data_IF_486741288780
#
_entry.id   IF_486741288780
#
_cell.length_a   1.000
_cell.length_b   1.000
_cell.length_c   1.000
_cell.angle_alpha   90.00
_cell.angle_beta   90.00
_cell.angle_gamma   90.00
#
_symmetry.space_group_name_H-M   'P 1'
#
loop_
_entity.id
_entity.type
_entity.pdbx_description
1 polymer ?
#
# COMPACT_ATOMS: atom_id res chain seq x y z
N UNK A 1 -15.38 17.17 -5.50
CA UNK A 1 -13.88 17.14 -4.31
C UNK A 1 -14.25 16.51 -3.77
N UNK A 2 -14.97 16.69 -2.62
CA UNK A 2 -15.21 15.86 -1.55
C UNK A 2 -15.33 14.27 -2.33
N UNK A 3 -15.55 13.78 -3.24
CA UNK A 3 -15.38 12.39 -3.58
C UNK A 3 -14.28 11.79 -4.18
N UNK A 4 -13.18 12.93 -4.68
CA UNK A 4 -12.00 12.78 -4.74
C UNK A 4 -10.96 12.69 -3.55
N UNK A 5 -11.41 13.14 -2.46
CA UNK A 5 -10.34 13.24 -1.35
C UNK A 5 -10.87 11.34 -0.58
N UNK A 6 -11.82 11.36 -0.91
CA UNK A 6 -12.82 9.90 -0.11
C UNK A 6 -12.41 8.59 -1.03
N UNK A 7 -12.23 8.65 -2.30
CA UNK A 7 -11.38 7.76 -3.24
C UNK A 7 -10.01 7.78 -2.75
N UNK A 8 -9.62 8.70 -2.64
CA UNK A 8 -7.80 8.61 -2.27
C UNK A 8 -7.57 7.54 -1.42
N UNK A 9 -8.10 8.25 -0.07
CA UNK A 9 -8.72 7.80 1.19
C UNK A 9 -8.74 6.31 1.35
N UNK A 10 -9.80 5.99 0.47
CA UNK A 10 -10.26 4.64 0.24
C UNK A 10 -8.93 3.82 -0.67
N UNK A 11 -8.63 4.15 -1.71
CA UNK A 11 -7.93 3.24 -2.48
C UNK A 11 -5.86 3.56 -1.11
N UNK A 12 -5.95 4.53 -0.80
CA UNK A 12 -4.75 4.05 0.34
C UNK A 12 -5.21 3.19 1.17
N UNK A 13 -6.05 3.09 1.55
CA UNK A 13 -6.64 2.05 2.80
C UNK A 13 -6.69 0.45 2.25
N UNK A 14 -6.96 0.41 0.90
CA UNK A 14 -6.85 -1.06 0.35
C UNK A 14 -5.55 -1.28 0.28
N UNK A 15 -4.91 -0.13 -1.02
CA UNK A 15 -3.74 -0.92 -0.94
C UNK A 15 -2.91 -1.39 0.30
N UNK A 16 -2.85 -0.95 1.81
CA UNK A 16 -2.28 -1.22 2.95
C UNK A 16 -2.94 -2.37 2.95
N UNK A 17 -4.08 -2.18 3.09
CA UNK A 17 -4.93 -4.24 3.70
C UNK A 17 -4.43 -5.35 2.67
N UNK A 18 -4.59 -4.66 1.66
CA UNK A 18 -4.03 -5.48 0.46
C UNK A 18 -2.64 -6.33 0.57
N UNK A 19 -1.54 -5.43 1.30
CA UNK A 19 0.00 -5.56 1.37
C UNK A 19 -0.40 -6.21 2.74
N UNK A 20 -0.81 -6.28 3.50
CA UNK A 20 -1.52 -6.86 4.81
C UNK A 20 -1.53 -8.03 4.63
N UNK A 21 -3.01 -8.36 3.39
CA UNK A 21 -3.34 -9.88 3.94
C UNK A 21 -2.48 -10.44 3.25
N UNK A 22 -1.30 -10.13 2.25
CA UNK A 22 0.12 -10.99 1.18
C UNK A 22 0.93 -11.59 2.59
N UNK A 23 0.98 -10.30 3.31
CA UNK A 23 2.19 -10.63 4.48
C UNK A 23 1.96 -12.09 5.48
N UNK A 24 0.03 -11.88 5.70
CA UNK A 24 -0.41 -12.51 6.83
C UNK A 24 -0.57 -14.04 5.84
N UNK A 25 -0.75 -14.03 4.69
CA UNK A 25 -1.10 -15.59 3.90
C UNK A 25 0.22 -16.20 3.94
N UNK A 26 1.30 -15.55 4.21
CA UNK A 26 3.00 -16.08 3.70
C UNK A 26 3.24 -15.85 2.12
N UNK A 27 2.52 -14.95 1.76
CA UNK A 27 3.07 -14.50 0.12
C UNK A 27 4.47 -14.19 0.55
N UNK A 28 5.41 -13.91 -0.64
CA UNK A 28 6.61 -12.96 -0.37
C UNK A 28 6.59 -11.59 -0.05
N UNK A 29 7.54 -11.48 1.34
CA UNK A 29 7.64 -10.52 2.11
C UNK A 29 7.40 -9.32 1.07
N UNK A 30 7.75 -9.50 0.13
CA UNK A 30 8.18 -8.15 -0.42
C UNK A 30 7.62 -8.14 -1.99
N UNK A 31 6.52 -7.04 -2.14
CA UNK A 31 5.71 -7.35 -3.52
C UNK A 31 5.89 -6.23 -4.30
N UNK A 32 5.23 -6.04 -5.54
CA UNK A 32 5.54 -5.21 -6.41
C UNK A 32 4.23 -4.54 -6.61
N UNK A 33 4.58 -2.96 -6.21
CA UNK A 33 3.15 -2.33 -5.87
C UNK A 33 2.64 -1.49 -6.89
N UNK A 34 2.91 -2.12 -8.34
CA UNK A 34 2.41 -1.48 -9.41
C UNK A 34 1.41 -2.88 -9.71
N UNK A 35 1.78 -4.29 -9.26
CA UNK A 35 1.09 -5.45 -9.43
C UNK A 35 -0.16 -5.30 -8.65
N UNK A 36 0.28 -5.10 -7.32
CA UNK A 36 -0.73 -4.55 -6.76
C UNK A 36 -2.11 -3.24 -6.83
N UNK A 37 -1.04 -2.32 -7.29
CA UNK A 37 -2.20 -1.33 -7.61
C UNK A 37 -3.24 -1.79 -8.49
N UNK A 38 -2.86 -2.87 -9.60
CA UNK A 38 -3.32 -2.83 -11.08
C UNK A 38 -4.24 -3.92 -10.73
N UNK A 39 -4.21 -4.73 -9.59
CA UNK A 39 -5.49 -5.22 -8.95
C UNK A 39 -6.19 -4.81 -8.64
N UNK A 40 -5.86 -3.53 -8.01
CA UNK A 40 -7.00 -2.69 -7.23
C UNK A 40 -7.85 -1.65 -8.16
N UNK A 41 -7.71 -2.24 -9.75
CA UNK A 41 -7.82 -0.86 -10.70
C UNK A 41 -7.18 0.75 -10.40
N UNK A 42 -5.92 0.64 -9.70
CA UNK A 42 -5.47 1.95 -10.08
C UNK A 42 -3.82 1.58 -10.95
N UNK A 43 -3.54 3.15 -11.14
CA UNK A 43 -3.15 3.68 -12.22
C UNK A 43 -1.60 3.52 -11.87
N UNK A 44 -0.53 3.73 -12.29
CA UNK A 44 0.53 3.34 -11.82
C UNK A 44 1.21 4.54 -11.20
N UNK A 45 0.34 5.84 -11.66
CA UNK A 45 0.87 7.22 -10.94
C UNK A 45 0.04 6.90 -9.46
N UNK A 46 -0.88 6.49 -9.70
CA UNK A 46 -1.72 6.06 -8.17
C UNK A 46 -0.99 5.05 -7.32
N UNK A 47 -0.28 4.36 -7.91
CA UNK A 47 0.42 3.10 -6.75
C UNK A 47 1.69 4.31 -6.43
N UNK A 48 2.79 4.87 -7.20
CA UNK A 48 3.62 5.58 -6.48
C UNK A 48 3.12 6.64 -5.65
N UNK A 49 2.06 7.35 -5.87
CA UNK A 49 1.63 8.58 -4.51
C UNK A 49 1.19 7.63 -3.62
N UNK A 50 0.79 6.51 -3.46
CA UNK A 50 0.41 5.34 -2.41
C UNK A 50 1.72 5.56 -1.58
N UNK A 51 2.20 4.79 -2.76
CA UNK A 51 3.50 3.92 -1.36
C UNK A 51 4.15 5.12 -0.92
N UNK A 52 4.40 6.44 -1.59
CA UNK A 52 4.96 7.47 -0.47
C UNK A 52 4.31 7.82 0.40
N UNK A 53 2.71 8.25 0.04
CA UNK A 53 2.49 8.12 1.44
C UNK A 53 2.04 7.33 2.35
N UNK A 54 2.47 6.19 2.44
CA UNK A 54 2.63 5.20 3.31
C UNK A 54 4.34 5.13 4.11
N UNK A 55 4.96 5.22 2.77
CA UNK A 55 6.16 5.16 3.34
C UNK A 55 6.28 6.36 4.36
N UNK A 56 5.60 7.61 4.05
CA UNK A 56 5.93 9.11 4.85
C UNK A 56 5.81 8.58 6.02
N UNK A 57 4.61 7.49 6.41
CA UNK A 57 4.33 7.44 7.39
C UNK A 57 4.46 6.14 8.07
N UNK A 58 5.80 5.93 7.67
CA UNK A 58 6.39 4.33 8.29
C UNK A 58 5.30 3.16 8.28
N UNK A 59 4.60 3.07 7.23
CA UNK A 59 3.81 1.86 7.12
C UNK A 59 4.36 0.81 6.29
N UNK A 60 4.81 1.31 4.85
CA UNK A 60 5.71 0.39 4.42
C UNK A 60 6.87 0.76 4.34
N UNK A 61 8.21 -0.06 3.34
CA UNK A 61 9.38 0.00 3.41
C UNK A 61 9.35 -0.34 1.80
N UNK A 62 9.98 0.49 0.93
CA UNK A 62 10.29 0.48 -0.46
C UNK A 62 11.64 0.01 -0.34
N UNK A 63 11.88 -0.77 -1.41
CA UNK A 63 13.31 -1.45 -1.71
C UNK A 63 13.61 -1.11 -3.27
N UNK A 64 14.97 -1.17 -3.66
CA UNK A 64 15.13 -1.74 -5.11
C UNK A 64 15.52 -0.06 -5.82
N UNK A 65 16.06 0.03 -6.96
CA UNK A 65 16.54 1.76 -7.59
C UNK A 65 15.64 1.39 -9.00
N UNK A 66 14.54 -0.23 -9.02
CA UNK A 66 14.12 0.21 -10.28
C UNK A 66 12.91 -0.60 -9.85
N UNK A 67 11.61 0.72 -10.14
CA UNK A 67 10.46 -0.43 -10.04
C UNK A 67 10.01 0.02 -8.83
N UNK A 68 8.63 -0.75 -8.06
CA UNK A 68 8.51 -0.36 -6.85
C UNK A 68 8.03 -1.58 -6.10
N UNK A 69 9.33 -1.75 -5.48
CA UNK A 69 9.19 -3.31 -4.35
C UNK A 69 8.98 -3.00 -3.09
N UNK A 70 7.76 -3.36 -2.62
CA UNK A 70 7.63 -2.67 -1.16
C UNK A 70 6.96 -4.25 -0.47
N UNK A 71 7.18 -4.08 0.93
CA UNK A 71 6.62 -4.47 1.82
C UNK A 71 6.25 -3.82 3.11
N UNK A 72 5.08 -4.59 4.19
CA UNK A 72 4.30 -3.58 4.80
C UNK A 72 5.57 -3.88 6.40
N UNK A 73 5.12 -2.49 7.33
CA UNK A 73 6.02 -2.60 8.44
C UNK A 73 5.23 -3.34 9.61
N UNK A 74 5.71 -3.53 10.60
CA UNK A 74 5.21 -3.41 12.19
C UNK A 74 3.85 -2.61 12.37
N UNK A 75 4.74 -1.12 12.26
CA UNK A 75 3.66 -0.12 11.90
C UNK A 75 2.64 -0.26 11.29
N UNK A 76 2.71 -0.23 9.40
CA UNK A 76 1.82 -1.02 9.10
C UNK A 76 0.66 -2.10 9.23
N UNK A 77 1.33 -2.97 9.80
CA UNK A 77 0.47 -4.14 10.24
C UNK A 77 -0.33 -3.42 11.54
N UNK A 78 0.54 -3.04 12.56
CA UNK A 78 -0.79 -2.19 13.52
C UNK A 78 -1.75 -1.10 13.37
N UNK A 79 -1.36 -0.72 12.23
CA UNK A 79 -2.69 0.62 11.53
C UNK A 79 -3.42 -0.06 11.38
N UNK A 80 -3.61 -1.31 9.74
CA UNK A 80 -4.19 -2.37 9.49
C UNK A 80 -4.81 -2.85 10.90
N UNK A 81 -4.84 -3.77 11.79
CA UNK A 81 -5.30 -4.51 12.70
C UNK A 81 -6.14 -3.41 13.42
N UNK A 82 -5.74 -2.16 13.99
CA UNK A 82 -6.93 -1.35 14.71
C UNK A 82 -7.77 -0.14 13.61
N UNK A 83 -7.84 -0.98 12.59
CA UNK A 83 -9.13 -0.05 11.41
C UNK A 83 -8.72 0.98 10.66
N UNK A 84 -7.23 1.26 11.17
CA UNK A 84 -6.97 2.29 10.44
C UNK A 84 -7.33 2.65 8.75
N UNK A 85 -7.19 3.65 8.46
CA UNK A 85 -7.21 4.65 7.28
C UNK A 85 -5.77 5.83 6.95
#
# INVERSE_FOLDING_TARGET
>A
MTDDIRQRREARRRFLERLYEASENGDSEYLDGYDLAAGLDLSRQDAEHIVRYHEDHGFILKTGRHGLTVRITARGIDHVERGGD
#
